data_IF_659372071022
#
_entry.id   IF_659372071022
#
_cell.length_a   1.000
_cell.length_b   1.000
_cell.length_c   1.000
_cell.angle_alpha   90.00
_cell.angle_beta   90.00
_cell.angle_gamma   90.00
#
_symmetry.space_group_name_H-M   'P 1'
#
loop_
_entity.id
_entity.type
_entity.pdbx_description
1 polymer ?
#
# COMPACT_ATOMS: atom_id res chain seq x y z
N UNK A 1 -4.49 -9.63 -18.01
CA UNK A 1 -5.26 -8.79 -17.22
C UNK A 1 -5.04 -8.68 -15.66
N UNK A 2 -4.21 -7.36 -15.30
CA UNK A 2 -3.63 -7.15 -14.42
C UNK A 2 -4.13 -7.37 -12.73
N UNK A 3 -3.93 -7.71 -12.05
CA UNK A 3 -4.73 -8.40 -10.43
C UNK A 3 -4.76 -6.90 -9.45
N UNK A 4 -6.28 -6.28 -9.62
CA UNK A 4 -6.39 -5.61 -8.46
C UNK A 4 -6.52 -5.72 -7.12
N UNK A 5 -5.54 -5.11 -6.01
CA UNK A 5 -5.35 -5.38 -4.69
C UNK A 5 -6.49 -5.81 -4.13
N UNK A 6 -6.24 -6.02 -3.17
CA UNK A 6 -7.60 -6.77 -2.09
C UNK A 6 -6.81 -6.70 -0.37
N UNK A 7 -7.85 -6.23 0.35
CA UNK A 7 -7.22 -6.23 1.90
C UNK A 7 -7.03 -7.44 2.31
N UNK A 8 -5.55 -7.37 3.08
CA UNK A 8 -5.13 -8.51 3.12
C UNK A 8 -3.89 -8.90 2.48
N UNK A 9 -4.03 -8.58 1.07
CA UNK A 9 -2.93 -9.03 0.18
C UNK A 9 -1.78 -8.42 0.55
N UNK A 10 -0.77 -9.42 0.30
CA UNK A 10 0.58 -8.88 0.73
C UNK A 10 1.37 -8.50 -0.87
N UNK A 11 1.83 -7.20 -0.62
CA UNK A 11 3.02 -6.65 -1.75
C UNK A 11 4.15 -5.91 -1.45
N UNK A 12 4.44 -5.54 -2.68
CA UNK A 12 5.76 -4.92 -2.23
C UNK A 12 5.84 -2.84 -2.50
N UNK A 13 6.16 -2.54 -1.31
CA UNK A 13 6.09 -1.16 -1.59
C UNK A 13 7.62 -0.68 -1.75
N UNK A 14 8.00 0.16 -2.64
CA UNK A 14 9.33 1.21 -2.79
C UNK A 14 9.33 1.97 -1.87
N UNK A 15 9.95 3.00 -0.88
CA UNK A 15 9.20 3.69 0.03
C UNK A 15 10.44 5.25 -0.88
N UNK A 16 9.41 6.49 -0.18
CA UNK A 16 9.58 7.90 -0.91
C UNK A 16 10.77 8.51 -0.59
N UNK A 17 11.60 8.08 0.93
CA UNK A 17 12.62 8.56 1.33
C UNK A 17 13.39 7.77 1.76
N UNK A 18 14.96 8.15 1.57
CA UNK A 18 15.73 7.38 2.77
C UNK A 18 16.13 5.72 2.30
N UNK A 19 15.06 5.46 1.71
CA UNK A 19 15.03 3.52 1.04
C UNK A 19 14.61 3.61 0.13
N UNK A 20 15.12 3.40 -1.04
CA UNK A 20 14.14 2.86 -2.15
C UNK A 20 14.93 1.64 -2.00
N UNK A 21 15.06 0.74 -0.87
CA UNK A 21 14.59 -0.54 -0.47
C UNK A 21 13.41 -1.28 -1.14
N UNK A 22 12.78 -2.15 -1.39
CA UNK A 22 11.39 -2.69 -1.44
C UNK A 22 11.48 -2.99 -0.36
N UNK A 23 10.20 -2.94 0.41
CA UNK A 23 9.68 -3.73 1.43
C UNK A 23 8.43 -4.53 1.50
N UNK A 24 8.24 -5.15 2.25
CA UNK A 24 6.62 -5.88 2.85
C UNK A 24 6.16 -4.86 2.91
N UNK A 25 4.97 -5.31 2.42
CA UNK A 25 3.45 -4.01 3.05
C UNK A 25 2.32 -5.17 2.96
N UNK A 26 0.87 -5.11 3.66
CA UNK A 26 -0.18 -5.82 4.00
C UNK A 26 -1.14 -4.50 3.48
N UNK A 27 -1.57 -4.79 2.32
CA UNK A 27 -2.86 -3.46 2.15
C UNK A 27 -4.20 -3.55 2.96
N UNK A 28 -3.98 -3.03 3.90
CA UNK A 28 -5.12 -2.37 4.85
C UNK A 28 -6.35 -1.91 4.61
N UNK A 29 -6.73 -2.02 3.79
CA UNK A 29 -7.95 -0.44 2.60
C UNK A 29 -7.66 -1.11 0.85
N UNK A 30 -8.76 -1.17 0.78
CA UNK A 30 -8.79 -1.39 -1.28
C UNK A 30 -10.32 -0.21 -1.20
N UNK A 31 -10.95 -0.23 -2.27
CA UNK A 31 -12.06 0.95 -2.80
C UNK A 31 -13.34 -0.29 -2.05
N UNK A 32 -12.82 -1.46 -1.70
CA UNK A 32 -14.24 -2.02 -1.27
C UNK A 32 -14.39 -2.22 0.55
N UNK A 33 -13.46 -1.66 0.86
CA UNK A 33 -13.03 -1.62 2.25
C UNK A 33 -13.16 -0.44 2.61
N UNK A 34 -12.60 0.08 2.20
CA UNK A 34 -12.45 1.70 2.79
C UNK A 34 -13.78 2.02 3.15
N UNK A 35 -13.66 2.86 4.66
CA UNK A 35 -14.77 3.22 5.53
C UNK A 35 -15.25 4.87 4.56
N UNK A 36 -16.62 4.78 3.83
CA UNK A 36 -16.98 5.83 3.45
C UNK A 36 -17.39 7.28 4.60
N UNK A 37 -17.62 6.78 6.17
CA UNK A 37 -18.27 7.89 6.26
C UNK A 37 -16.50 7.97 7.17
N UNK A 38 -15.69 7.29 7.43
CA UNK A 38 -14.46 7.89 7.83
C UNK A 38 -13.49 8.89 6.95
N UNK A 39 -13.84 8.26 5.81
CA UNK A 39 -13.49 9.33 4.57
C UNK A 39 -14.30 10.88 4.46
N UNK A 40 -15.66 10.66 4.90
CA UNK A 40 -16.38 12.04 4.69
C UNK A 40 -15.86 13.00 6.07
N UNK A 41 -15.59 12.38 6.93
CA UNK A 41 -15.51 12.88 8.04
C UNK A 41 -13.34 13.34 7.96
N UNK A 42 -13.02 13.10 7.11
CA UNK A 42 -11.57 13.19 7.50
C UNK A 42 -10.62 12.13 8.56
N UNK A 43 -11.27 11.49 8.47
CA UNK A 43 -10.36 10.44 9.99
C UNK A 43 -9.50 9.25 8.79
N UNK A 44 -9.67 9.32 7.69
CA UNK A 44 -8.94 8.45 6.63
C UNK A 44 -8.83 9.03 5.72
N UNK A 45 -7.72 9.17 4.82
CA UNK A 45 -7.96 9.71 3.36
C UNK A 45 -8.52 8.52 2.12
N UNK A 46 -8.76 9.56 1.51
CA UNK A 46 -9.42 8.58 0.38
C UNK A 46 -8.53 8.17 -0.93
N UNK A 47 -9.18 6.97 -1.17
CA UNK A 47 -8.39 6.80 -2.10
C UNK A 47 -8.63 6.94 -3.86
N UNK A 48 -7.60 7.59 -4.76
CA UNK A 48 -7.79 8.12 -5.48
C UNK A 48 -8.69 7.07 -7.14
N UNK A 49 -8.29 5.28 -6.65
CA UNK A 49 -9.05 4.83 -7.46
C UNK A 49 -8.45 3.30 -7.44
N UNK A 50 -8.96 2.10 -8.06
CA UNK A 50 -8.78 1.10 -7.66
C UNK A 50 -7.40 0.51 -7.56
N UNK A 51 -6.66 0.98 -8.46
CA UNK A 51 -5.28 0.74 -8.27
C UNK A 51 -4.43 1.18 -7.26
N UNK A 52 -5.19 2.25 -6.11
CA UNK A 52 -4.83 2.73 -5.20
C UNK A 52 -5.31 2.12 -4.00
N UNK A 53 -4.47 1.97 -2.59
CA UNK A 53 -4.52 1.02 -1.20
C UNK A 53 -4.07 1.67 -0.50
N UNK A 54 -4.06 1.46 0.60
CA UNK A 54 -3.27 2.03 2.02
C UNK A 54 -3.21 0.91 2.37
N UNK A 55 -1.54 0.71 2.95
CA UNK A 55 -0.91 -0.22 3.36
C UNK A 55 -0.27 0.32 4.94
N UNK A 56 -0.07 -0.78 5.98
CA UNK A 56 1.25 -1.45 6.52
C UNK A 56 2.00 -1.49 6.24
N UNK A 57 3.67 -0.46 6.24
CA UNK A 57 4.74 -1.46 5.98
C UNK A 57 5.55 -1.60 6.70
N UNK A 58 6.36 -2.86 6.31
CA UNK A 58 7.07 -3.26 7.12
C UNK A 58 8.60 -3.03 7.60
N UNK A 59 9.12 -2.86 8.48
CA UNK A 59 10.72 -2.26 8.22
C UNK A 59 11.77 -3.51 8.87
N UNK A 60 11.81 -3.83 7.95
CA UNK A 60 13.07 -4.88 8.21
C UNK A 60 14.53 -4.14 9.46
N UNK A 61 14.65 -5.40 10.49
CA UNK A 61 15.17 -4.51 11.71
C UNK A 61 15.24 -3.59 12.66
N UNK A 62 13.90 -3.39 12.68
CA UNK A 62 13.15 -2.61 13.60
C UNK A 62 11.43 -3.34 13.89
N UNK A 63 10.86 -3.55 15.05
CA UNK A 63 10.00 -3.68 15.35
C UNK A 63 8.89 -2.84 15.07
N UNK A 64 8.13 -3.35 14.40
CA UNK A 64 6.98 -2.56 13.36
C UNK A 64 7.06 -2.19 12.39
N UNK A 65 5.83 -1.34 12.14
CA UNK A 65 6.28 -0.64 10.49
C UNK A 65 5.55 0.77 11.13
N UNK A 66 5.18 1.33 9.59
CA UNK A 66 4.04 2.51 9.08
C UNK A 66 3.18 2.58 8.59
N UNK A 67 2.42 3.81 8.48
CA UNK A 67 0.94 3.50 7.71
C UNK A 67 1.29 4.58 6.55
N UNK A 68 1.33 4.20 5.00
CA UNK A 68 0.74 4.67 4.00
C UNK A 68 -0.76 4.63 2.92
N UNK A 69 -0.75 5.95 2.88
CA UNK A 69 -2.04 6.23 2.61
C UNK A 69 -1.90 6.60 0.87
N UNK A 70 -3.04 5.83 0.41
CA UNK A 70 -3.60 5.93 -0.92
C UNK A 70 -2.25 6.34 -2.11
N UNK A 71 -1.80 4.44 -1.89
CA UNK A 71 -0.45 4.28 -2.69
C UNK A 71 -0.54 4.06 -4.02
N UNK A 72 0.00 4.31 -5.20
CA UNK A 72 -0.59 3.90 -6.05
C UNK A 72 0.46 2.73 -7.26
N UNK A 73 -0.22 1.83 -7.29
CA UNK A 73 0.68 0.81 -8.44
C UNK A 73 1.59 1.12 -8.99
N UNK A 74 3.11 0.97 -9.04
CA UNK A 74 4.24 0.90 -9.79
C UNK A 74 5.38 0.53 -9.53
N UNK A 75 5.94 0.90 -10.29
CA UNK A 75 7.53 0.42 -9.51
C UNK A 75 8.85 1.82 -9.09
N UNK A 76 7.74 3.32 -9.43
CA UNK A 76 8.95 4.71 -8.48
C UNK A 76 8.33 4.42 -6.98
N UNK A 77 9.48 5.40 -6.84
CA UNK A 77 9.24 5.55 -4.74
C UNK A 77 8.02 6.03 -4.65
N UNK A 78 7.81 5.70 -3.70
CA UNK A 78 5.99 6.18 -3.34
C UNK A 78 4.58 4.59 -3.52
N UNK A 79 5.43 4.03 -4.08
CA UNK A 79 4.42 2.79 -5.31
C UNK A 79 4.10 1.55 -3.97
N UNK A 80 3.36 0.95 -5.30
CA UNK A 80 3.19 -0.70 -4.09
C UNK A 80 3.10 -1.55 -6.13
N UNK A 81 3.88 -2.60 -5.68
CA UNK A 81 3.72 -3.65 -6.82
C UNK A 81 3.74 -5.05 -6.77
N UNK A 82 3.28 -5.76 -7.77
CA UNK A 82 2.98 -7.11 -6.87
C UNK A 82 4.29 -8.36 -6.46
N UNK A 83 4.61 -8.63 -5.54
CA UNK A 83 5.96 -10.18 -5.35
C UNK A 83 6.20 -10.64 -6.87
N UNK A 84 7.02 -10.02 -7.62
CA UNK A 84 7.57 -10.76 -8.84
C UNK A 84 7.98 -12.02 -8.31
N UNK A 85 8.09 -13.28 -8.66
CA UNK A 85 9.03 -14.59 -8.12
C UNK A 85 10.43 -14.32 -8.88
N UNK A 86 11.49 -14.22 -8.01
CA UNK A 86 13.06 -13.96 -8.68
C UNK A 86 12.88 -15.31 -9.70
N UNK A 87 13.02 -15.71 -10.73
CA UNK A 87 13.67 -16.56 -11.75
C UNK A 87 14.74 -17.62 -11.06
#
# INVERSE_FOLDING_TARGET
MLRIPATGDIVRYRGRQGLHAVRAAIVTADTTTLDPEGVKIGAVPPLDDESHVHLWVFTPGQLGGFHEYNVALGAEPGTWHWPVKAG
#
